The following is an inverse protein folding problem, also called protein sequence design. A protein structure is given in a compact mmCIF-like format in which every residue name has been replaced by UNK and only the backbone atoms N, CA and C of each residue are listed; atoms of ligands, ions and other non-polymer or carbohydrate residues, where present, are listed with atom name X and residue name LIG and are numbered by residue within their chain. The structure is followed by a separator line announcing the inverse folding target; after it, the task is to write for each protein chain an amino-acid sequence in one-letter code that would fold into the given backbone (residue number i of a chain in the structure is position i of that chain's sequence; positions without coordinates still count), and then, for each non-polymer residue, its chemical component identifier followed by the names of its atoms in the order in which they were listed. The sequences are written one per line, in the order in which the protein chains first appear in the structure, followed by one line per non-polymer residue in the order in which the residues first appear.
data_IF_578947756293
#
_entry.id   IF_578947756293
#
_cell.length_a   1.000
_cell.length_b   1.000
_cell.length_c   1.000
_cell.angle_alpha   90.00
_cell.angle_beta   90.00
_cell.angle_gamma   90.00
#
_symmetry.space_group_name_H-M   'P 1'
#
loop_
_entity.id
_entity.type
_entity.pdbx_description
1 polymer ?
#
# COMPACT_ATOMS: atom_id res chain seq x y z
N UNK A 1 6.37 -10.07 -1.84
CA UNK A 1 5.91 -8.77 -2.47
C UNK A 1 5.00 -9.60 -4.07
N UNK A 2 6.10 -9.82 -4.84
CA UNK A 2 5.38 -11.02 -5.84
C UNK A 2 4.22 -11.39 -5.62
N UNK A 3 4.07 -12.32 -4.79
CA UNK A 3 3.06 -13.00 -4.42
C UNK A 3 1.68 -12.26 -4.25
N UNK A 4 2.25 -11.14 -3.25
CA UNK A 4 0.81 -10.20 -2.96
C UNK A 4 0.42 -9.45 -4.24
N UNK A 5 0.80 -8.68 -5.30
CA UNK A 5 1.34 -8.14 -6.47
C UNK A 5 0.17 -9.09 -7.17
N UNK A 6 0.52 -10.48 -6.96
CA UNK A 6 -0.32 -11.13 -7.95
C UNK A 6 -1.69 -11.52 -7.47
N UNK A 7 -1.98 -11.73 -6.57
CA UNK A 7 -3.14 -11.67 -5.87
C UNK A 7 -4.31 -10.41 -6.23
N UNK A 8 -3.74 -8.92 -6.21
CA UNK A 8 -4.06 -8.07 -6.15
C UNK A 8 -4.29 -7.78 -7.45
N UNK A 9 -3.60 -8.44 -8.46
CA UNK A 9 -4.36 -8.53 -9.98
C UNK A 9 -5.18 -9.14 -10.29
N UNK A 10 -5.32 -10.74 -9.94
CA UNK A 10 -6.08 -11.32 -10.20
C UNK A 10 -7.70 -11.03 -9.82
N UNK A 11 -7.57 -10.13 -8.61
CA UNK A 11 -9.24 -9.85 -8.16
C UNK A 11 -9.72 -10.48 -7.15
N UNK A 12 -8.47 -11.44 -6.63
CA UNK A 12 -8.63 -12.51 -5.08
C UNK A 12 -8.83 -11.60 -3.80
N UNK A 13 -8.08 -10.28 -3.85
CA UNK A 13 -8.22 -9.49 -2.99
C UNK A 13 -9.71 -8.67 -3.07
N UNK A 14 -10.88 -8.85 -2.42
CA UNK A 14 -12.26 -8.24 -2.45
C UNK A 14 -12.39 -6.45 -1.79
N UNK A 15 -11.51 -5.85 -1.27
CA UNK A 15 -11.45 -4.74 -1.12
C UNK A 15 -10.60 -4.06 -2.22
N UNK A 16 -9.99 -4.62 -3.23
CA UNK A 16 -9.31 -3.88 -4.32
C UNK A 16 -9.68 -4.74 -5.48
N UNK A 17 -10.90 -5.91 -5.60
CA UNK A 17 -11.41 -6.03 -7.07
C UNK A 17 -12.25 -5.27 -7.94
N UNK A 18 -12.68 -4.11 -7.34
CA UNK A 18 -13.54 -3.12 -7.63
C UNK A 18 -12.74 -2.10 -8.29
N UNK A 19 -11.75 -2.22 -7.83
CA UNK A 19 -10.50 -0.67 -8.47
C UNK A 19 -8.97 -0.69 -8.99
N UNK A 20 -9.64 -2.06 -9.36
CA UNK A 20 -8.64 -2.85 -10.70
C UNK A 20 -8.51 -2.00 -12.47
N UNK A 21 -7.25 -1.46 -12.97
CA UNK A 21 -6.38 -2.10 -12.70
C UNK A 21 -5.23 -1.49 -11.38
N UNK A 22 -4.90 -2.28 -10.70
CA UNK A 22 -4.15 -1.63 -9.89
C UNK A 22 -2.50 -1.42 -10.39
N UNK A 23 -1.90 -0.23 -10.01
CA UNK A 23 -0.18 -0.20 -10.25
C UNK A 23 0.36 0.25 -8.70
N UNK A 24 1.73 -0.70 -9.16
CA UNK A 24 2.09 -0.70 -7.82
C UNK A 24 3.10 1.11 -8.10
N UNK A 25 2.70 2.45 -7.37
CA UNK A 25 3.68 3.85 -7.62
C UNK A 25 4.65 3.25 -6.79
N UNK A 26 4.79 3.19 -5.35
CA UNK A 26 5.85 2.76 -4.36
C UNK A 26 5.55 1.61 -3.38
N UNK A 27 7.15 1.46 -2.71
CA UNK A 27 7.29 0.45 -2.10
C UNK A 27 7.80 0.82 -0.79
N UNK A 28 7.63 0.59 0.39
CA UNK A 28 8.49 0.88 1.68
C UNK A 28 8.78 -0.86 2.27
N UNK A 29 10.41 -0.96 2.13
CA UNK A 29 10.75 -1.95 3.16
C UNK A 29 11.45 -1.83 4.42
N UNK A 30 11.16 -2.88 5.41
CA UNK A 30 11.54 -2.63 6.59
C UNK A 30 12.43 -3.59 7.19
N UNK A 31 13.03 -3.23 7.97
CA UNK A 31 14.34 -4.68 8.53
C UNK A 31 13.40 -5.41 9.87
N UNK A 32 12.70 -4.14 10.06
CA UNK A 32 11.86 -4.91 11.60
C UNK A 32 10.59 -4.40 11.45
N UNK A 33 9.91 -5.95 11.61
CA UNK A 33 8.19 -6.11 11.56
C UNK A 33 7.45 -4.95 12.14
N UNK A 34 7.70 -4.35 13.13
CA UNK A 34 7.00 -3.62 14.34
C UNK A 34 7.43 -2.19 13.36
N UNK A 35 8.29 -1.78 13.03
CA UNK A 35 8.55 -0.69 12.47
C UNK A 35 7.31 -0.69 11.06
N UNK A 36 7.49 -1.54 10.19
CA UNK A 36 6.97 -1.79 9.41
C UNK A 36 4.90 -1.93 9.10
N UNK A 37 4.44 -2.50 10.62
CA UNK A 37 2.90 -2.02 10.80
C UNK A 37 2.97 -1.03 11.42
N UNK A 38 4.06 -0.49 11.99
CA UNK A 38 3.39 1.33 12.74
C UNK A 38 3.61 2.13 11.41
N UNK A 39 4.49 2.08 10.51
CA UNK A 39 4.16 2.73 9.31
C UNK A 39 2.94 2.65 8.55
N UNK A 40 2.60 1.27 8.41
CA UNK A 40 1.68 1.28 7.35
C UNK A 40 0.15 1.62 7.99
N UNK A 41 0.40 1.24 9.80
CA UNK A 41 -0.99 2.30 10.41
C UNK A 41 -0.97 3.39 10.50
N UNK A 42 -0.07 4.37 10.56
CA UNK A 42 0.69 5.99 10.37
C UNK A 42 -0.14 6.33 8.79
N UNK A 43 0.25 5.27 7.71
CA UNK A 43 -0.39 5.90 6.31
C UNK A 43 -1.66 5.81 6.43
N UNK A 44 -2.56 5.48 6.73
CA UNK A 44 -4.06 4.80 7.12
C UNK A 44 -4.86 5.83 7.95
N UNK A 45 -3.33 7.09 8.50
CA UNK A 45 -4.22 8.09 9.22
C UNK A 45 -4.46 9.40 8.31
N UNK A 46 -5.21 10.04 9.03
CA UNK A 46 -5.45 12.07 8.35
C UNK A 46 -3.90 12.58 7.86
N UNK A 47 -3.15 12.17 8.95
CA UNK A 47 -1.58 13.05 8.57
C UNK A 47 -0.97 11.88 7.61
N UNK A 48 -1.07 10.30 7.49
CA UNK A 48 -0.16 9.90 6.72
C UNK A 48 -0.89 9.59 5.46
N UNK A 49 -2.49 9.68 5.17
CA UNK A 49 -2.83 10.26 3.69
C UNK A 49 -2.96 11.41 3.23
N UNK A 50 -2.66 12.55 3.83
CA UNK A 50 -1.56 13.66 3.26
C UNK A 50 0.03 13.55 2.74
N UNK A 51 0.46 12.90 4.12
CA UNK A 51 1.75 12.49 3.27
C UNK A 51 1.70 11.85 1.93
N UNK A 52 1.43 10.73 1.97
CA UNK A 52 1.03 9.90 0.65
C UNK A 52 0.94 10.53 -0.14
N UNK A 53 -0.19 11.78 -0.08
CA UNK A 53 -0.69 12.68 -1.70
C UNK A 53 0.40 13.75 -1.93
N UNK A 54 1.44 14.25 -1.08
CA UNK A 54 1.73 15.02 -1.24
C UNK A 54 3.21 14.37 -1.65
N UNK A 55 3.89 13.40 -1.27
CA UNK A 55 4.86 12.96 -1.50
C UNK A 55 5.27 11.33 -2.26
N UNK A 56 4.00 11.10 -2.45
CA UNK A 56 4.35 9.58 -3.31
C UNK A 56 3.08 9.62 -4.77
N UNK A 57 2.38 10.38 -4.65
CA UNK A 57 1.55 10.61 -5.97
C UNK A 57 1.87 11.89 -6.48
N UNK A 58 2.61 12.67 -6.14
CA UNK A 58 2.90 13.62 -6.83
C UNK A 58 4.42 12.88 -8.22
#
# INVERSE_FOLDING_TARGET
MKDRIGRHKSASVSATRDRLPVKLISYFAFVDKHKAFNFEKYLKTGSGRAFVKKHIFT
#
